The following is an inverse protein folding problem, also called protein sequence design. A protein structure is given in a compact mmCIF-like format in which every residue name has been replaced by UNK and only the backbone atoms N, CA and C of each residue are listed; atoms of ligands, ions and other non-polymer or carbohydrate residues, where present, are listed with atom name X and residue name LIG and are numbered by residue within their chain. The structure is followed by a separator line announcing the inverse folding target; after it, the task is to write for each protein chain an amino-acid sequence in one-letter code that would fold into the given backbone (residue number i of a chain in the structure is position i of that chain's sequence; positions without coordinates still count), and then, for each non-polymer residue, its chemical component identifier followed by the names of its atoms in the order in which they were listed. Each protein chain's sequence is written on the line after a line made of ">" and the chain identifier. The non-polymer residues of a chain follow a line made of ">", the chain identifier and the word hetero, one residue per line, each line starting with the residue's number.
data_IF_114765036570
#
_entry.id   IF_114765036570
#
_cell.length_a   1.000
_cell.length_b   1.000
_cell.length_c   1.000
_cell.angle_alpha   90.00
_cell.angle_beta   90.00
_cell.angle_gamma   90.00
#
_symmetry.space_group_name_H-M   'P 1'
#
loop_
_entity.id
_entity.type
_entity.pdbx_description
1 polymer ?
#
# COMPACT_ATOMS: atom_id res chain seq x y z
N UNK A 1 -19.57 -37.31 -32.40
CA UNK A 1 -20.50 -36.74 -31.73
C UNK A 1 -19.99 -35.41 -30.30
N UNK A 2 -19.63 -34.33 -30.75
CA UNK A 2 -19.13 -33.68 -29.83
C UNK A 2 -20.28 -32.61 -29.65
N UNK A 3 -20.62 -32.42 -28.09
CA UNK A 3 -21.53 -32.10 -27.43
C UNK A 3 -21.11 -30.72 -26.72
N UNK A 4 -21.05 -29.53 -27.69
CA UNK A 4 -20.65 -28.16 -27.34
C UNK A 4 -22.16 -27.69 -26.14
N UNK A 5 -21.97 -27.86 -25.12
CA UNK A 5 -22.26 -26.91 -24.42
C UNK A 5 -22.14 -25.41 -24.13
N UNK A 6 -22.92 -24.43 -24.74
CA UNK A 6 -22.30 -23.26 -24.25
C UNK A 6 -23.31 -22.45 -23.21
N UNK A 7 -22.35 -22.31 -22.23
CA UNK A 7 -21.87 -21.38 -21.27
C UNK A 7 -22.55 -19.77 -21.42
N UNK A 8 -23.79 -19.33 -21.49
CA UNK A 8 -23.94 -17.80 -21.73
C UNK A 8 -23.52 -17.13 -20.05
N UNK A 9 -22.49 -16.71 -20.14
CA UNK A 9 -22.28 -15.81 -18.61
C UNK A 9 -22.41 -14.73 -18.95
N UNK A 10 -23.33 -13.96 -18.90
CA UNK A 10 -24.04 -12.86 -18.89
C UNK A 10 -23.41 -11.94 -17.59
N UNK A 11 -22.35 -11.24 -17.74
CA UNK A 11 -21.86 -10.59 -16.44
C UNK A 11 -21.95 -9.37 -17.11
N UNK A 12 -23.31 -8.33 -17.16
CA UNK A 12 -23.37 -7.31 -17.22
C UNK A 12 -22.59 -6.28 -15.92
N UNK A 13 -21.69 -6.43 -15.14
CA UNK A 13 -21.42 -5.49 -14.15
C UNK A 13 -21.08 -4.01 -14.76
N UNK A 14 -22.00 -3.24 -14.56
CA UNK A 14 -21.98 -1.71 -14.53
C UNK A 14 -20.58 -1.06 -13.95
N UNK A 15 -19.30 -0.40 -14.07
CA UNK A 15 -18.45 0.08 -13.46
C UNK A 15 -19.00 1.27 -13.50
N UNK A 16 -19.39 1.66 -11.80
CA UNK A 16 -19.75 2.79 -11.71
C UNK A 16 -18.06 3.98 -11.56
N UNK A 17 -17.89 4.51 -12.10
CA UNK A 17 -16.85 5.91 -12.42
C UNK A 17 -16.92 6.50 -11.23
N UNK A 18 -16.32 6.33 -9.89
CA UNK A 18 -15.87 6.86 -8.95
C UNK A 18 -15.13 8.07 -9.41
N UNK A 19 -15.84 9.16 -9.61
CA UNK A 19 -15.09 10.35 -9.86
C UNK A 19 -14.19 10.68 -8.39
N UNK A 20 -12.39 10.04 -8.36
CA UNK A 20 -11.76 10.03 -7.79
C UNK A 20 -11.16 11.45 -8.11
N UNK A 21 -11.42 12.28 -6.79
CA UNK A 21 -11.25 13.62 -6.36
C UNK A 21 -9.42 13.44 -5.66
N UNK A 22 -9.17 13.74 -7.01
CA UNK A 22 -7.40 13.59 -6.59
C UNK A 22 -7.14 14.44 -5.09
N UNK A 23 -7.06 13.51 -4.18
CA UNK A 23 -6.58 13.82 -3.50
C UNK A 23 -4.89 14.07 -3.02
N UNK A 24 -4.76 15.22 -2.89
CA UNK A 24 -3.32 15.58 -2.88
C UNK A 24 -2.43 14.59 -1.79
N UNK A 25 -1.77 13.50 -2.35
CA UNK A 25 -1.19 12.94 -1.32
C UNK A 25 -0.35 13.74 -0.52
N UNK A 26 -0.80 14.03 0.98
CA UNK A 26 0.18 15.00 1.63
C UNK A 26 1.42 14.06 1.45
N UNK A 27 2.75 14.63 1.05
CA UNK A 27 4.04 14.04 0.72
C UNK A 27 4.50 13.78 2.26
N UNK A 28 4.22 12.34 2.65
CA UNK A 28 4.41 11.78 4.01
C UNK A 28 5.69 11.65 3.86
N UNK A 29 6.98 12.00 4.84
CA UNK A 29 8.13 11.77 4.70
C UNK A 29 8.43 10.39 5.31
N UNK A 30 8.64 9.50 4.20
CA UNK A 30 8.63 7.93 4.95
C UNK A 30 10.36 7.81 5.12
N UNK A 31 10.12 7.05 6.50
CA UNK A 31 11.65 6.44 6.73
C UNK A 31 12.44 5.32 5.69
N UNK A 32 13.18 6.02 4.58
CA UNK A 32 13.40 5.06 3.82
C UNK A 32 14.71 4.26 4.09
N UNK A 33 15.18 4.69 5.22
CA UNK A 33 16.38 3.94 5.59
C UNK A 33 15.87 2.92 6.72
N UNK A 34 14.73 3.32 7.66
CA UNK A 34 14.40 2.44 7.97
C UNK A 34 13.82 1.29 7.24
N UNK A 35 12.86 1.49 6.38
CA UNK A 35 12.49 0.86 5.23
C UNK A 35 13.08 -0.24 4.82
N UNK A 36 14.29 0.39 4.61
CA UNK A 36 15.33 -0.42 3.75
C UNK A 36 16.27 -1.28 4.68
N UNK A 37 16.53 -1.04 5.59
CA UNK A 37 17.14 -1.85 7.19
C UNK A 37 15.87 -3.28 6.81
N UNK A 38 14.60 -2.55 7.56
CA UNK A 38 13.95 -3.84 7.36
C UNK A 38 13.95 -5.02 6.32
N UNK A 39 13.48 -4.21 4.83
CA UNK A 39 13.80 -5.23 3.96
C UNK A 39 14.61 -5.69 3.86
N UNK A 40 15.88 -5.55 3.97
CA UNK A 40 17.56 -5.86 3.87
C UNK A 40 17.27 -7.47 5.05
N UNK A 41 16.82 -6.90 6.21
CA UNK A 41 16.90 -8.06 6.93
C UNK A 41 16.38 -9.33 7.03
N UNK A 42 14.41 -8.79 6.27
CA UNK A 42 13.67 -9.91 5.98
C UNK A 42 14.35 -10.66 4.66
N UNK A 43 15.09 -9.90 3.81
CA UNK A 43 15.48 -10.72 3.04
C UNK A 43 16.40 -11.87 3.02
N UNK A 44 17.65 -11.28 4.01
CA UNK A 44 18.59 -12.38 4.88
C UNK A 44 17.87 -13.66 5.90
N UNK A 45 16.31 -13.38 6.16
CA UNK A 45 15.81 -13.70 6.63
C UNK A 45 14.59 -15.29 5.69
N UNK A 46 14.68 -14.76 4.87
CA UNK A 46 13.92 -15.50 3.98
C UNK A 46 12.17 -15.34 3.73
N UNK A 47 12.30 -13.76 4.60
CA UNK A 47 11.11 -13.37 4.48
C UNK A 47 10.36 -12.01 3.87
N UNK A 48 9.26 -12.25 3.59
CA UNK A 48 8.65 -10.85 2.63
C UNK A 48 7.66 -10.04 3.79
N UNK A 49 8.34 -8.53 3.62
CA UNK A 49 7.83 -7.75 4.31
C UNK A 49 6.64 -6.90 3.55
N UNK A 50 5.27 -7.15 3.80
CA UNK A 50 4.07 -6.03 3.42
C UNK A 50 3.82 -4.90 4.11
N UNK A 51 3.82 -3.50 3.87
CA UNK A 51 3.91 -2.94 4.93
C UNK A 51 1.79 -2.39 4.82
N UNK A 52 1.07 -2.57 5.83
CA UNK A 52 -0.19 -1.51 5.94
C UNK A 52 -0.13 -0.16 5.81
N UNK A 53 1.00 0.09 7.01
CA UNK A 53 1.54 1.32 6.93
C UNK A 53 2.55 1.73 6.84
N UNK A 54 3.38 2.85 5.78
CA UNK A 54 4.38 3.22 5.78
C UNK A 54 5.56 4.13 6.69
N UNK A 55 6.47 3.14 7.49
CA UNK A 55 7.33 4.09 8.50
C UNK A 55 7.13 5.47 8.36
N UNK A 56 7.17 6.02 9.29
CA UNK A 56 7.02 7.81 8.79
C UNK A 56 8.26 8.24 9.86
N UNK A 57 9.09 9.48 8.95
CA UNK A 57 10.13 9.75 10.26
C UNK A 57 9.83 10.29 10.95
N UNK A 58 10.03 10.21 12.56
CA UNK A 58 9.73 10.90 13.56
C UNK A 58 10.42 12.21 13.29
N UNK A 59 9.47 12.94 13.84
CA UNK A 59 9.76 14.54 14.38
C UNK A 59 10.84 14.73 15.19
N UNK A 60 11.45 15.62 15.49
CA UNK A 60 12.32 15.29 16.40
C UNK A 60 11.69 16.09 17.43
N UNK A 61 11.47 15.01 18.27
CA UNK A 61 11.33 16.00 19.77
C UNK A 61 11.54 16.81 20.02
N UNK A 62 10.84 18.24 19.50
CA UNK A 62 10.92 19.92 20.36
C UNK A 62 10.50 19.59 21.54
N UNK A 63 11.74 19.28 22.39
CA UNK A 63 12.07 19.80 24.28
C UNK A 63 11.00 20.54 24.06
N UNK A 64 9.53 20.58 24.59
CA UNK A 64 9.20 21.81 25.19
C UNK A 64 9.69 22.16 25.96
N UNK A 65 10.19 23.04 25.80
CA UNK A 65 10.75 23.99 26.91
C UNK A 65 9.99 24.38 28.29
N UNK A 66 10.81 23.54 29.16
CA UNK A 66 10.09 23.58 30.28
C UNK A 66 10.00 24.87 31.08
N UNK A 67 8.63 25.35 31.19
CA UNK A 67 8.45 26.72 31.64
C UNK A 67 8.94 28.10 31.62
#
# INVERSE_FOLDING_TARGET
>A
MFLTVLLSACASTQTARSSDKTLMQRQTDVDEVYVGYVNTVAKLRGTRVMWVHLPKKKAPETIAAAR
#
